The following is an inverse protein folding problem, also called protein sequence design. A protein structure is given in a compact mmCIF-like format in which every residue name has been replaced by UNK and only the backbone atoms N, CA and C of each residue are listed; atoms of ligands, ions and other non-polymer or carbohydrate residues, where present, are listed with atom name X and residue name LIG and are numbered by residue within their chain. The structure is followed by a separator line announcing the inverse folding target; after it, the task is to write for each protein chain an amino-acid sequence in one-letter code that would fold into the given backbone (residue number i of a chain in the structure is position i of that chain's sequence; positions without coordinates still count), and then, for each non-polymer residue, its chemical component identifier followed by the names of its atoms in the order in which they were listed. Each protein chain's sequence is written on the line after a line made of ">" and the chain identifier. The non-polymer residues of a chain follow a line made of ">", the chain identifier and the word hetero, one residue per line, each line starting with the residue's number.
data_IF_077514334351
#
_entry.id   IF_077514334351
#
_cell.length_a   1.000
_cell.length_b   1.000
_cell.length_c   1.000
_cell.angle_alpha   90.00
_cell.angle_beta   90.00
_cell.angle_gamma   90.00
#
_symmetry.space_group_name_H-M   'P 1'
#
loop_
_entity.id
_entity.type
_entity.pdbx_description
1 polymer ?
#
# COMPACT_ATOMS: atom_id res chain seq x y z
N UNK A 1 -3.87 -18.28 -0.73
CA UNK A 1 -3.60 -18.03 0.26
C UNK A 1 -4.27 -19.82 1.30
N UNK A 2 -5.27 -20.08 1.36
CA UNK A 2 -5.86 -21.07 1.94
C UNK A 2 -5.27 -22.60 1.69
N UNK A 3 -4.68 -22.40 0.37
CA UNK A 3 -4.22 -23.66 -0.28
C UNK A 3 -2.94 -23.89 0.23
N UNK A 4 -2.22 -22.31 0.13
CA UNK A 4 -0.58 -22.50 1.26
C UNK A 4 -0.64 -22.93 2.33
N UNK A 5 -1.80 -22.75 3.20
CA UNK A 5 -1.64 -23.28 4.24
C UNK A 5 -2.44 -24.47 4.48
N UNK A 6 -2.87 -25.23 3.73
CA UNK A 6 -3.56 -27.14 3.22
C UNK A 6 -2.04 -27.50 3.33
N UNK A 7 -1.18 -27.01 2.31
CA UNK A 7 0.32 -27.79 1.89
C UNK A 7 1.20 -27.64 3.03
N UNK A 8 1.25 -26.68 3.83
CA UNK A 8 2.31 -26.56 4.72
C UNK A 8 0.95 -27.44 6.16
N UNK A 9 0.19 -27.31 6.37
CA UNK A 9 -0.54 -28.29 7.56
C UNK A 9 -0.33 -30.16 6.60
N UNK A 10 -0.24 -29.86 5.66
CA UNK A 10 0.25 -31.42 5.55
C UNK A 10 1.74 -32.01 5.24
N UNK A 11 2.51 -31.16 5.83
CA UNK A 11 3.84 -31.19 6.03
C UNK A 11 4.45 -31.10 7.27
N UNK A 12 3.50 -30.15 8.32
CA UNK A 12 4.11 -30.24 9.35
C UNK A 12 2.96 -30.17 10.06
N UNK A 13 1.78 -31.19 10.12
CA UNK A 13 0.61 -30.78 10.86
C UNK A 13 0.50 -30.10 12.15
N UNK A 14 1.20 -30.49 13.54
CA UNK A 14 1.00 -30.22 14.53
C UNK A 14 1.22 -28.71 14.61
N UNK A 15 1.83 -27.97 13.39
CA UNK A 15 2.35 -26.40 13.26
C UNK A 15 1.10 -25.65 13.62
N UNK A 16 -0.03 -25.89 12.58
CA UNK A 16 -1.73 -25.40 12.46
C UNK A 16 -2.36 -25.34 13.29
N UNK A 17 -2.69 -24.90 14.87
CA UNK A 17 -3.92 -25.04 15.65
C UNK A 17 -5.13 -25.64 14.75
N UNK A 18 -5.35 -24.39 14.11
CA UNK A 18 -6.54 -23.95 13.18
C UNK A 18 -6.07 -22.83 11.79
N UNK A 19 -6.61 -23.29 10.70
CA UNK A 19 -6.53 -22.16 9.71
C UNK A 19 -7.42 -22.88 9.01
N UNK A 20 -8.08 -21.76 8.19
CA UNK A 20 -9.05 -21.26 7.05
C UNK A 20 -9.31 -20.14 6.39
N UNK A 21 -9.98 -20.14 5.14
CA UNK A 21 -10.00 -18.88 4.20
C UNK A 21 -10.52 -19.49 2.73
N UNK A 22 -10.47 -17.87 2.33
CA UNK A 22 -10.81 -17.70 0.49
C UNK A 22 -9.33 -17.49 0.16
N UNK A 23 -9.18 -18.01 -1.40
CA UNK A 23 -8.55 -17.32 -2.32
C UNK A 23 -7.13 -16.20 -2.24
N UNK A 24 -8.10 -15.46 -1.28
CA UNK A 24 -7.52 -13.87 -1.36
C UNK A 24 -7.42 -13.77 0.03
N UNK A 25 -8.08 -14.15 1.19
CA UNK A 25 -7.91 -14.32 2.61
C UNK A 25 -7.85 -15.50 3.18
N UNK A 26 -6.91 -15.51 3.83
CA UNK A 26 -6.97 -16.83 4.92
C UNK A 26 -6.69 -16.41 6.16
N UNK A 27 -6.95 -17.13 7.55
CA UNK A 27 -6.63 -17.22 8.56
C UNK A 27 -6.21 -18.09 9.65
N UNK A 28 -5.04 -18.06 10.56
CA UNK A 28 -4.11 -19.33 11.31
C UNK A 28 -4.20 -18.76 12.51
N UNK A 29 -4.27 -19.96 13.45
CA UNK A 29 -3.53 -19.93 14.85
C UNK A 29 -2.67 -21.03 14.72
N UNK A 30 -1.63 -20.48 15.61
CA UNK A 30 -0.34 -21.24 16.12
C UNK A 30 0.17 -21.13 17.15
N UNK A 31 1.07 -21.59 17.95
CA UNK A 31 1.92 -21.28 19.12
C UNK A 31 2.97 -20.88 18.32
N UNK A 32 3.79 -19.39 19.38
CA UNK A 32 4.39 -18.86 18.90
C UNK A 32 5.89 -19.58 18.69
N UNK A 33 6.07 -20.87 19.48
CA UNK A 33 7.47 -21.52 18.85
C UNK A 33 7.64 -21.87 17.49
N UNK A 34 6.28 -21.73 16.69
CA UNK A 34 6.21 -22.72 15.57
C UNK A 34 6.79 -21.24 14.75
N UNK A 35 6.61 -19.91 15.05
CA UNK A 35 6.74 -18.94 13.91
C UNK A 35 7.64 -18.98 13.32
N UNK A 36 9.11 -19.43 13.76
CA UNK A 36 10.01 -19.85 12.98
C UNK A 36 10.16 -20.52 11.43
N UNK A 37 9.30 -22.08 11.65
CA UNK A 37 9.22 -22.85 10.75
C UNK A 37 8.30 -22.54 10.36
N UNK A 38 7.04 -22.10 10.17
CA UNK A 38 5.83 -21.22 9.59
C UNK A 38 6.66 -20.38 8.81
N UNK A 39 7.17 -19.16 9.00
CA UNK A 39 7.63 -18.75 8.34
C UNK A 39 8.53 -18.97 6.79
N UNK A 40 9.07 -20.05 7.34
CA UNK A 40 10.34 -21.15 6.30
C UNK A 40 9.31 -21.69 5.24
N UNK A 41 8.31 -22.57 5.67
CA UNK A 41 7.68 -23.42 4.82
C UNK A 41 6.58 -22.19 4.18
N UNK A 42 6.05 -21.20 4.82
CA UNK A 42 5.70 -19.88 4.26
C UNK A 42 6.30 -19.33 2.53
N UNK A 43 7.04 -19.33 2.65
CA UNK A 43 8.21 -18.34 2.12
C UNK A 43 8.38 -19.44 0.80
N UNK A 44 8.19 -20.67 1.47
CA UNK A 44 8.79 -21.85 0.16
C UNK A 44 7.61 -21.92 -0.55
N UNK A 45 6.32 -21.81 -0.14
CA UNK A 45 5.00 -22.03 -0.52
C UNK A 45 4.68 -20.81 -1.36
N UNK A 46 5.30 -19.91 -0.98
CA UNK A 46 4.93 -18.25 -2.01
C UNK A 46 5.82 -18.27 -3.12
N UNK A 47 7.28 -18.97 -2.56
CA UNK A 47 8.33 -19.32 -4.34
C UNK A 47 7.37 -19.56 -5.34
N UNK A 48 6.60 -20.73 -4.63
CA UNK A 48 6.07 -21.84 -5.71
C UNK A 48 4.70 -20.42 -6.59
N UNK A 49 4.14 -19.79 -6.16
CA UNK A 49 3.33 -18.92 -6.94
C UNK A 49 3.61 -18.40 -8.20
N UNK A 50 3.34 -18.33 -9.35
CA UNK A 50 3.75 -17.37 -10.69
C UNK A 50 3.85 -15.89 -10.24
N UNK A 51 5.37 -15.92 -9.84
CA UNK A 51 5.84 -14.53 -9.75
C UNK A 51 5.91 -14.05 -11.19
N UNK A 52 5.04 -13.07 -11.67
CA UNK A 52 5.04 -12.22 -12.94
C UNK A 52 5.60 -10.74 -11.85
N UNK A 53 6.36 -9.94 -13.01
CA UNK A 53 6.39 -8.69 -12.35
C UNK A 53 4.92 -8.29 -11.85
N UNK A 54 4.43 -7.79 -10.84
CA UNK A 54 3.18 -7.05 -10.54
C UNK A 54 3.13 -6.34 -12.12
N UNK A 55 2.03 -6.16 -12.47
CA UNK A 55 1.61 -5.42 -13.59
C UNK A 55 1.35 -4.38 -12.32
N UNK A 56 1.65 -2.45 -12.62
CA UNK A 56 0.86 -1.53 -11.55
C UNK A 56 -0.80 -1.42 -12.46
N UNK A 57 -1.48 -2.51 -12.04
CA UNK A 57 -3.16 -2.20 -12.56
C UNK A 57 -3.68 -1.23 -11.90
N UNK A 58 -3.92 0.27 -12.26
CA UNK A 58 -4.68 0.84 -12.07
C UNK A 58 -5.73 1.40 -13.29
N UNK A 59 -7.10 1.74 -12.42
CA UNK A 59 -8.23 2.13 -13.66
C UNK A 59 -7.65 3.47 -14.25
N UNK A 60 -7.25 4.62 -13.65
CA UNK A 60 -6.89 5.74 -14.13
C UNK A 60 -5.71 6.47 -13.40
N UNK A 61 -5.33 7.33 -14.30
CA UNK A 61 -3.96 8.58 -13.50
C UNK A 61 -5.17 9.56 -12.89
N UNK A 62 -4.22 9.96 -11.51
CA UNK A 62 -5.23 11.24 -11.07
C UNK A 62 -4.65 12.02 -11.74
N UNK A 63 -5.68 13.05 -11.95
CA UNK A 63 -5.56 14.17 -12.45
C UNK A 63 -5.62 15.81 -11.33
N UNK A 64 -5.41 17.07 -11.64
CA UNK A 64 -5.59 17.95 -10.86
C UNK A 64 -6.97 18.61 -11.12
N UNK A 65 -7.86 17.69 -12.40
CA UNK A 65 -9.23 18.44 -12.79
C UNK A 65 -10.12 17.44 -12.36
N UNK A 66 -9.14 15.98 -11.87
CA UNK A 66 -10.15 14.96 -11.45
C UNK A 66 -11.36 14.85 -10.79
N UNK A 67 -12.66 14.60 -10.94
CA UNK A 67 -14.03 14.79 -9.90
C UNK A 67 -14.01 13.57 -9.21
N UNK A 68 -13.54 13.74 -7.79
CA UNK A 68 -13.04 12.65 -7.19
C UNK A 68 -15.00 12.06 -6.58
N UNK A 69 -15.64 13.44 -6.07
CA UNK A 69 -16.76 12.97 -5.46
C UNK A 69 -17.73 12.66 -6.68
N UNK A 70 -17.68 13.25 -8.08
CA UNK A 70 -18.60 12.54 -8.96
C UNK A 70 -17.87 11.17 -9.78
N UNK A 71 -17.12 11.15 -9.48
CA UNK A 71 -16.44 9.79 -9.88
C UNK A 71 -16.65 8.36 -7.88
N UNK A 72 -16.72 8.98 -7.25
CA UNK A 72 -17.63 7.92 -6.28
C UNK A 72 -18.79 7.75 -6.48
N UNK A 73 -19.60 8.37 -6.27
CA UNK A 73 -21.26 8.34 -6.58
C UNK A 73 -21.72 7.85 -8.13
N UNK A 74 -20.44 7.65 -9.15
CA UNK A 74 -20.82 7.25 -10.14
C UNK A 74 -20.61 5.51 -10.45
N UNK A 75 -19.84 5.20 -9.35
CA UNK A 75 -19.00 3.66 -8.64
C UNK A 75 -20.08 3.54 -7.58
N UNK A 76 -20.56 3.75 -6.93
CA UNK A 76 -21.53 3.25 -5.90
C UNK A 76 -22.28 2.68 -6.39
N UNK A 77 -22.92 1.30 -5.10
CA UNK A 77 -22.09 1.08 -4.53
C UNK A 77 -21.11 -0.39 -4.40
N UNK A 78 -19.73 0.45 -3.76
CA UNK A 78 -18.64 -0.48 -3.95
C UNK A 78 -18.65 -1.15 -2.88
N UNK A 79 -17.48 -2.57 -3.22
CA UNK A 79 -17.78 -3.49 -2.13
C UNK A 79 -16.97 -5.09 -3.04
N UNK A 80 -17.37 -5.65 -2.45
CA UNK A 80 -17.28 -7.13 -3.19
C UNK A 80 -17.80 -7.39 -4.50
N UNK A 81 -16.77 -7.22 -5.42
CA UNK A 81 -17.19 -7.93 -6.67
C UNK A 81 -17.01 -6.55 -7.77
N UNK A 82 -17.29 -5.41 -6.93
CA UNK A 82 -16.77 -3.58 -7.14
C UNK A 82 -16.08 -3.05 -6.54
N UNK A 83 -14.52 -3.12 -6.03
CA UNK A 83 -13.67 -2.61 -5.46
C UNK A 83 -13.53 -0.98 -5.50
N UNK A 84 -13.13 -0.13 -4.94
CA UNK A 84 -12.43 1.50 -5.07
C UNK A 84 -11.92 1.39 -5.87
N UNK A 85 -12.02 2.05 -6.99
CA UNK A 85 -10.96 2.41 -7.67
C UNK A 85 -9.97 2.59 -7.38
N UNK A 86 -8.13 2.20 -8.35
CA UNK A 86 -6.79 2.42 -8.18
C UNK A 86 -6.49 3.85 -8.67
N UNK A 87 -6.48 4.45 -8.20
CA UNK A 87 -5.56 5.84 -9.39
C UNK A 87 -4.41 5.98 -9.13
N UNK A 88 -3.73 5.71 -10.62
CA UNK A 88 -2.18 6.21 -10.16
C UNK A 88 -1.71 8.17 -10.10
N UNK A 89 -1.32 8.07 -9.16
CA UNK A 89 -0.92 9.49 -9.09
C UNK A 89 0.63 9.86 -9.13
N UNK A 90 0.96 10.53 -9.99
CA UNK A 90 1.90 10.59 -11.00
C UNK A 90 2.71 12.08 -10.44
N UNK A 91 4.13 12.25 -10.66
CA UNK A 91 4.89 13.47 -9.74
C UNK A 91 4.00 14.59 -9.18
N UNK A 92 3.76 14.19 -8.45
CA UNK A 92 2.62 15.25 -7.01
C UNK A 92 3.80 15.17 -6.15
N UNK A 93 4.10 17.02 -6.01
CA UNK A 93 5.07 17.44 -4.95
C UNK A 93 4.51 17.41 -3.54
N UNK A 94 5.31 16.83 -2.69
CA UNK A 94 5.28 16.49 -1.27
C UNK A 94 5.51 18.09 -0.46
N UNK A 95 4.68 18.47 0.18
CA UNK A 95 4.17 19.48 1.10
C UNK A 95 4.26 19.41 2.35
N UNK A 96 3.60 18.46 2.84
CA UNK A 96 4.10 18.10 4.41
C UNK A 96 3.45 16.26 4.69
N UNK A 97 4.37 16.33 5.60
CA UNK A 97 3.69 15.06 6.18
C UNK A 97 3.42 14.96 7.41
N UNK A 98 2.12 13.89 8.19
CA UNK A 98 1.91 14.78 9.92
C UNK A 98 1.92 13.07 10.05
N UNK A 99 2.32 12.74 11.10
CA UNK A 99 2.14 11.54 11.99
C UNK A 99 0.85 11.74 12.67
N UNK A 100 0.31 10.55 12.50
CA UNK A 100 -0.64 10.38 13.24
C UNK A 100 -0.90 9.17 14.59
N UNK A 101 -1.22 9.26 15.92
CA UNK A 101 -1.26 8.22 16.75
C UNK A 101 0.03 7.38 16.28
N UNK A 102 1.46 7.87 16.04
CA UNK A 102 2.58 7.10 15.65
C UNK A 102 2.79 6.15 14.76
N UNK A 103 1.60 5.74 14.45
CA UNK A 103 1.48 4.70 13.28
C UNK A 103 0.59 5.19 12.14
N UNK A 104 0.37 6.43 12.08
CA UNK A 104 -0.55 6.72 10.73
C UNK A 104 0.22 7.40 10.06
N UNK A 105 0.28 7.97 8.88
CA UNK A 105 0.75 9.10 7.81
C UNK A 105 0.13 9.55 7.10
N UNK A 106 -0.60 11.15 7.59
CA UNK A 106 -1.33 12.11 6.56
C UNK A 106 -0.02 12.63 5.43
N UNK A 107 -0.50 12.39 4.11
CA UNK A 107 0.46 13.15 3.44
C UNK A 107 -0.54 14.03 2.78
N UNK A 108 0.24 15.42 2.65
CA UNK A 108 -0.04 16.44 1.72
C UNK A 108 0.84 16.35 0.42
N UNK A 109 0.31 16.44 -0.66
CA UNK A 109 0.87 17.10 -2.05
C UNK A 109 0.23 17.71 -2.79
N UNK A 110 0.73 18.29 -3.68
CA UNK A 110 0.87 19.16 -4.69
C UNK A 110 0.63 19.17 -6.10
N UNK A 111 -0.42 18.51 -6.51
CA UNK A 111 -0.95 17.90 -8.28
C UNK A 111 -1.15 19.16 -9.22
N UNK A 112 0.00 19.86 -9.72
CA UNK A 112 -0.15 21.02 -10.61
C UNK A 112 -1.33 22.23 -10.13
N UNK A 113 -1.32 22.42 -8.50
CA UNK A 113 -1.87 23.55 -7.97
C UNK A 113 -2.78 22.85 -7.31
N UNK A 114 -3.33 21.62 -7.06
CA UNK A 114 -4.46 21.29 -6.25
C UNK A 114 -3.82 20.49 -5.56
N UNK A 115 -4.07 20.55 -4.01
CA UNK A 115 -3.97 19.99 -2.84
C UNK A 115 -4.93 18.60 -2.80
N UNK A 116 -4.03 17.79 -2.40
CA UNK A 116 -4.88 16.37 -2.04
C UNK A 116 -4.27 15.90 -0.34
N UNK A 117 -4.85 15.55 0.27
CA UNK A 117 -4.51 14.77 1.39
C UNK A 117 -4.85 13.03 1.19
N UNK A 118 -3.35 12.21 1.04
CA UNK A 118 -3.80 10.93 1.22
C UNK A 118 -3.34 10.19 2.88
N UNK A 119 -4.23 9.73 2.99
CA UNK A 119 -3.96 8.16 4.17
C UNK A 119 -3.15 7.11 4.42
N UNK A 120 -2.22 7.26 4.93
CA UNK A 120 -1.60 5.65 5.17
C UNK A 120 -2.10 4.97 6.66
N UNK A 121 -3.12 4.23 6.78
CA UNK A 121 -2.62 3.51 8.37
C UNK A 121 -2.33 2.31 8.55
N UNK A 122 -1.62 2.78 9.66
CA UNK A 122 -0.35 1.35 10.35
C UNK A 122 0.87 1.84 9.12
N UNK A 123 1.47 2.56 9.11
CA UNK A 123 2.43 2.94 8.05
C UNK A 123 3.75 2.33 8.24
N UNK A 124 4.20 1.01 7.48
CA UNK A 124 5.31 1.04 7.41
C UNK A 124 6.67 1.96 7.62
N UNK A 125 6.45 3.42 7.49
CA UNK A 125 7.46 4.44 7.08
C UNK A 125 7.42 5.30 7.86
N UNK A 126 6.68 5.03 8.93
CA UNK A 126 6.42 6.29 9.69
C UNK A 126 7.76 6.92 10.04
N UNK A 127 9.27 6.52 10.13
CA UNK A 127 10.05 6.58 10.63
C UNK A 127 10.39 7.45 9.43
N UNK A 128 10.46 7.03 8.46
CA UNK A 128 10.96 7.94 7.04
C UNK A 128 10.18 9.16 6.57
N UNK A 129 8.69 9.00 7.12
CA UNK A 129 7.77 10.03 7.05
C UNK A 129 8.40 11.37 8.31
N UNK A 130 8.91 10.39 9.63
CA UNK A 130 9.10 12.06 10.22
C UNK A 130 9.96 12.42 9.26
N UNK A 131 11.84 12.00 9.08
CA UNK A 131 12.88 12.36 8.36
C UNK A 131 12.34 13.66 7.19
N UNK A 132 11.39 13.18 6.53
CA UNK A 132 10.98 13.95 5.41
C UNK A 132 10.35 14.88 5.78
N UNK A 133 9.31 14.87 7.02
CA UNK A 133 8.32 15.84 7.31
C UNK A 133 9.02 16.53 7.71
N UNK A 134 10.63 16.68 8.70
CA UNK A 134 11.29 17.49 9.33
C UNK A 134 11.81 18.04 8.11
N UNK A 135 12.63 17.76 7.12
CA UNK A 135 13.03 17.85 6.04
C UNK A 135 12.56 18.91 4.76
N UNK A 136 11.61 18.41 5.02
CA UNK A 136 10.17 19.39 4.04
C UNK A 136 9.72 20.92 4.83
N UNK A 137 9.33 20.78 6.07
CA UNK A 137 9.18 21.59 6.75
C UNK A 137 10.03 22.70 7.36
N UNK A 138 11.47 22.49 7.11
CA UNK A 138 13.00 23.39 7.16
C UNK A 138 13.20 24.01 5.83
N UNK A 139 12.30 23.41 4.57
CA UNK A 139 12.54 23.79 3.32
C UNK A 139 14.15 23.43 2.81
N UNK A 140 14.53 22.13 3.49
CA UNK A 140 15.98 21.46 2.99
C UNK A 140 15.85 20.56 1.63
N UNK A 141 14.47 19.95 1.88
CA UNK A 141 13.93 19.07 0.93
C UNK A 141 12.78 19.17 0.23
N UNK A 142 12.87 19.07 -1.60
CA UNK A 142 12.02 19.06 -2.43
C UNK A 142 11.72 17.98 -2.72
N UNK A 143 10.40 17.75 -2.59
CA UNK A 143 10.22 15.92 -2.82
C UNK A 143 9.29 15.94 -3.44
N UNK A 144 9.45 14.90 -4.49
CA UNK A 144 8.18 14.41 -5.17
C UNK A 144 7.65 13.02 -5.19
N UNK A 145 6.36 12.45 -5.22
CA UNK A 145 6.11 11.18 -5.05
C UNK A 145 5.59 10.36 -6.12
N UNK A 146 5.54 9.45 -6.79
CA UNK A 146 4.41 8.47 -7.50
C UNK A 146 4.30 7.33 -6.77
N UNK A 147 2.30 7.00 -6.33
CA UNK A 147 1.92 6.17 -5.71
C UNK A 147 0.94 5.91 -6.60
N UNK A 148 -0.08 4.64 -5.75
CA UNK A 148 -1.44 3.95 -5.95
C UNK A 148 -1.94 4.05 -4.99
N UNK A 149 -3.13 5.03 -5.21
CA UNK A 149 -3.66 5.80 -4.16
C UNK A 149 -6.03 5.45 -4.63
N UNK A 150 -5.85 4.97 -3.43
CA UNK A 150 -7.64 4.26 -3.58
C UNK A 150 -8.45 5.52 -2.80
N UNK A 151 -9.60 5.73 -3.68
CA UNK A 151 -10.57 6.71 -3.30
C UNK A 151 -11.29 5.62 -2.18
N UNK A 152 -11.62 6.43 -1.23
CA UNK A 152 -12.33 5.96 0.39
C UNK A 152 -13.38 7.61 0.85
N UNK A 153 -14.22 6.85 0.93
CA UNK A 153 -15.22 7.41 1.39
C UNK A 153 -15.21 7.94 3.34
N UNK A 154 -14.99 8.93 3.61
CA UNK A 154 -15.13 9.52 5.03
C UNK A 154 -16.55 10.03 5.59
N UNK A 155 -17.14 9.29 6.22
CA UNK A 155 -18.52 10.19 6.98
C UNK A 155 -17.97 10.13 8.23
N UNK A 156 -17.65 12.33 8.57
CA UNK A 156 -17.68 12.25 9.95
C UNK A 156 -18.76 13.21 10.28
N UNK A 157 -19.51 12.95 11.41
CA UNK A 157 -20.26 13.83 11.99
C UNK A 157 -21.68 14.71 10.94
N UNK A 158 -21.70 13.17 9.74
CA UNK A 158 -22.95 13.68 8.83
C UNK A 158 -22.36 14.09 7.73
N UNK A 159 -20.73 14.39 7.72
CA UNK A 159 -20.75 15.32 6.18
C UNK A 159 -19.49 13.96 5.99
N UNK A 160 -19.53 13.83 4.87
CA UNK A 160 -19.17 13.16 4.00
C UNK A 160 -17.91 14.04 2.98
N UNK A 161 -17.32 12.95 2.89
CA UNK A 161 -15.79 13.82 2.24
C UNK A 161 -14.92 12.66 1.33
N UNK A 162 -14.71 12.99 0.67
CA UNK A 162 -13.78 11.89 -0.41
C UNK A 162 -12.17 12.03 0.55
N UNK A 163 -11.35 10.96 0.50
CA UNK A 163 -9.95 10.55 0.93
C UNK A 163 -9.46 9.93 0.32
N UNK A 164 -8.36 9.82 -0.28
CA UNK A 164 -7.15 8.99 -0.73
C UNK A 164 -6.57 8.51 0.49
N UNK A 165 -6.23 7.13 0.22
CA UNK A 165 -5.76 5.89 1.04
C UNK A 165 -4.58 5.49 0.08
N UNK A 166 -3.36 5.51 0.76
CA UNK A 166 -1.89 5.13 -0.46
C UNK A 166 -1.92 3.71 -0.20
N UNK A 167 -1.94 3.13 -0.94
CA UNK A 167 -2.24 1.65 -1.20
C UNK A 167 -0.53 1.11 -1.82
N UNK A 168 0.12 1.77 -2.45
CA UNK A 168 1.22 1.28 -2.59
C UNK A 168 2.31 2.47 -2.54
N UNK A 169 3.41 3.09 -2.36
CA UNK A 169 4.65 3.71 -2.58
C UNK A 169 5.12 3.49 -3.43
N UNK A 170 5.44 3.98 -4.86
CA UNK A 170 6.06 3.19 -6.12
C UNK A 170 7.67 3.82 -6.06
N UNK A 171 7.43 5.10 -6.02
CA UNK A 171 9.02 5.91 -5.99
C UNK A 171 8.54 7.18 -5.27
N UNK A 172 9.86 7.63 -4.69
CA UNK A 172 10.04 9.60 -3.98
C UNK A 172 11.17 9.63 -4.55
N UNK A 173 11.10 11.20 -5.41
CA UNK A 173 12.19 12.01 -5.69
C UNK A 173 12.61 13.04 -4.79
N UNK A 174 13.55 12.55 -4.14
CA UNK A 174 13.89 13.83 -3.20
C UNK A 174 15.19 14.68 -3.50
N UNK A 175 15.42 15.75 -3.96
CA UNK A 175 16.44 17.00 -4.40
C UNK A 175 17.12 16.32 -5.62
N UNK A 176 16.38 15.59 -6.33
CA UNK A 176 16.63 14.98 -7.32
C UNK A 176 17.12 13.36 -7.68
N UNK A 177 16.81 13.06 -6.37
CA UNK A 177 17.77 11.92 -6.20
C UNK A 177 16.06 10.96 -5.79
N UNK A 178 16.39 9.82 -6.84
CA UNK A 178 15.05 8.75 -6.97
C UNK A 178 15.43 7.83 -5.85
N UNK A 179 14.30 7.57 -5.29
CA UNK A 179 14.22 6.38 -4.34
C UNK A 179 12.98 5.58 -4.81
N UNK A 180 13.51 4.14 -5.04
CA UNK A 180 12.27 3.65 -5.32
C UNK A 180 11.72 2.39 -4.15
N UNK A 181 10.43 2.20 -4.10
CA UNK A 181 9.94 1.57 -2.66
C UNK A 181 9.33 0.18 -3.71
N UNK A 182 9.81 -0.44 -4.48
CA UNK A 182 9.40 -1.73 -5.02
C UNK A 182 9.21 -2.82 -3.56
N UNK A 183 8.32 -3.73 -3.75
CA UNK A 183 8.50 -4.69 -2.67
C UNK A 183 9.78 -5.55 -3.35
N UNK A 184 10.69 -5.73 -2.12
CA UNK A 184 12.05 -6.57 -1.97
C UNK A 184 11.80 -7.93 -3.11
N UNK A 185 10.74 -8.59 -3.69
CA UNK A 185 9.83 -9.74 -4.05
C UNK A 185 10.48 -9.79 -5.90
N UNK A 186 10.23 -8.18 -6.26
CA UNK A 186 10.57 -7.95 -7.77
C UNK A 186 12.07 -7.87 -8.48
N UNK A 187 12.82 -7.92 -7.51
CA UNK A 187 14.21 -7.68 -8.08
C UNK A 187 14.93 -9.32 -8.50
N UNK A 188 13.92 -9.80 -9.07
CA UNK A 188 14.75 -10.87 -9.97
C UNK A 188 15.89 -10.42 -10.49
N UNK A 189 17.14 -10.92 -9.64
CA UNK A 189 18.62 -11.05 -10.21
C UNK A 189 18.95 -11.11 -11.80
N UNK A 190 19.06 -9.78 -12.34
CA UNK A 190 19.44 -9.53 -13.77
C UNK A 190 20.39 -9.99 -14.01
N UNK A 191 20.77 -11.47 -14.19
CA UNK A 191 22.21 -12.09 -14.17
C UNK A 191 23.80 -10.95 -15.03
N UNK A 192 24.32 -10.89 -14.65
CA UNK A 192 25.67 -9.86 -14.69
C UNK A 192 26.05 -10.63 -16.09
N UNK A 193 26.05 -10.49 -17.25
CA UNK A 193 27.04 -10.63 -18.33
C UNK A 193 27.66 -9.13 -18.69
#
# INVERSE_FOLDING_TARGET
>A
LAESLQRISQVEPELLISFGGHALAAGLTMEDSGLPTFEQLFEFEAQKLPGGPLALDFEAELDHESDLEGLIEALEPMGQGNPSPLLYLKEADLRRIQIMKQEHLKIFVDLKGRYFSILQFRSPWVSLGREWGEGIARGRDRMSMEALVELSENEWNGRRSVELVLRELIQVKRNGVLHEFRRKDEVGESASL
#
